data_IF_211498071356
#
_entry.id   IF_211498071356
#
_cell.length_a   1.000
_cell.length_b   1.000
_cell.length_c   1.000
_cell.angle_alpha   90.00
_cell.angle_beta   90.00
_cell.angle_gamma   90.00
#
_symmetry.space_group_name_H-M   'P 1'
#
loop_
_entity.id
_entity.type
_entity.pdbx_description
1 polymer ?
#
# COMPACT_ATOMS: atom_id res chain seq x y z
N UNK A 1 16.71 6.68 11.91
CA UNK A 1 16.19 5.46 11.68
C UNK A 1 15.07 5.73 10.68
N UNK A 2 15.57 5.18 9.02
CA UNK A 2 14.25 5.44 8.18
C UNK A 2 13.11 4.89 8.38
N UNK A 3 11.84 5.37 7.97
CA UNK A 3 10.57 4.57 8.36
C UNK A 3 10.44 3.36 7.50
N UNK A 4 10.07 2.64 8.20
CA UNK A 4 9.52 1.16 7.88
C UNK A 4 8.33 1.38 7.09
N UNK A 5 8.20 1.82 6.10
CA UNK A 5 7.30 1.68 4.97
C UNK A 5 6.12 0.40 4.65
N UNK A 6 6.73 -0.80 5.37
CA UNK A 6 5.87 -1.84 4.87
C UNK A 6 5.24 -1.57 6.44
N UNK A 7 5.58 -1.33 7.62
CA UNK A 7 5.14 -1.33 9.14
C UNK A 7 3.70 -0.25 8.63
N UNK A 8 4.22 1.05 7.94
CA UNK A 8 3.28 2.01 7.81
C UNK A 8 2.12 1.16 6.62
N UNK A 9 2.18 0.49 5.96
CA UNK A 9 1.30 0.24 5.05
C UNK A 9 0.39 -0.77 5.19
N UNK A 10 1.04 -1.42 6.58
CA UNK A 10 0.25 -2.61 6.98
C UNK A 10 -0.49 -2.20 8.03
N UNK A 11 -0.42 -1.10 8.97
CA UNK A 11 -0.82 -0.49 9.62
C UNK A 11 -2.04 0.68 8.87
N UNK A 12 -1.81 1.02 7.59
CA UNK A 12 -2.75 1.54 6.80
C UNK A 12 -4.26 0.41 6.33
N UNK A 13 -3.85 -0.48 6.07
CA UNK A 13 -4.59 -2.01 5.52
C UNK A 13 -5.34 -2.00 7.10
N UNK A 14 -4.18 -2.37 8.16
CA UNK A 14 -5.59 -2.43 9.32
C UNK A 14 -6.78 -1.66 9.93
N UNK A 15 -6.11 -0.52 10.02
CA UNK A 15 -7.08 0.88 10.30
C UNK A 15 -8.05 0.83 9.27
N UNK A 16 -7.78 0.31 8.27
CA UNK A 16 -8.77 0.64 7.37
C UNK A 16 -10.11 -0.56 6.91
N UNK A 17 -9.31 -1.74 7.43
CA UNK A 17 -10.19 -3.02 7.34
C UNK A 17 -9.61 -3.31 5.72
N UNK A 18 -8.65 -3.33 5.37
CA UNK A 18 -8.58 -2.98 3.63
C UNK A 18 -7.58 -4.67 3.42
N UNK A 19 -8.07 -5.30 1.87
CA UNK A 19 -7.50 -6.13 1.56
C UNK A 19 -6.30 -5.96 0.69
N UNK A 20 -5.23 -6.58 0.54
CA UNK A 20 -4.30 -6.02 -0.85
C UNK A 20 -4.87 -5.59 -1.99
N UNK A 21 -6.10 -6.19 -2.14
CA UNK A 21 -6.93 -6.49 -3.66
C UNK A 21 -7.04 -4.85 -3.68
N UNK A 22 -8.11 -4.76 -2.55
CA UNK A 22 -8.79 -3.42 -2.39
C UNK A 22 -7.70 -2.04 -2.57
N UNK A 23 -6.84 -2.31 -1.81
CA UNK A 23 -5.42 -1.23 -1.68
C UNK A 23 -4.49 -1.18 -3.11
N UNK A 24 -4.66 -1.93 -4.01
CA UNK A 24 -4.38 -1.88 -5.23
C UNK A 24 -4.84 -0.99 -6.13
N UNK A 25 -6.48 -1.84 -6.04
CA UNK A 25 -7.30 -1.16 -6.77
C UNK A 25 -7.49 1.11 -6.08
N UNK A 26 -7.21 1.41 -4.65
CA UNK A 26 -7.17 2.15 -4.84
C UNK A 26 -6.02 3.23 -5.12
N UNK A 27 -4.97 2.64 -5.12
CA UNK A 27 -3.75 3.09 -5.55
C UNK A 27 -4.02 3.04 -6.97
N UNK A 28 -4.48 2.32 -7.94
CA UNK A 28 -4.50 2.50 -8.96
C UNK A 28 -4.97 3.43 -9.45
N UNK A 29 -6.70 3.76 -8.95
CA UNK A 29 -7.66 4.80 -9.34
C UNK A 29 -7.21 6.71 -8.67
N UNK A 30 -6.00 6.25 -7.90
CA UNK A 30 -5.86 7.57 -7.26
C UNK A 30 -4.27 8.10 -7.73
N UNK A 31 -3.56 7.17 -8.28
CA UNK A 31 -2.46 6.93 -8.84
C UNK A 31 -2.47 7.43 -10.86
N UNK A 32 -3.75 6.92 -10.89
CA UNK A 32 -4.27 6.91 -12.64
C UNK A 32 -2.80 6.01 -12.88
N UNK A 33 -2.28 4.59 -12.57
CA UNK A 33 -0.91 4.07 -13.07
C UNK A 33 -1.57 2.86 -12.59
N UNK A 34 -0.79 1.58 -13.08
CA UNK A 34 -1.38 0.28 -13.10
C UNK A 34 -0.99 0.28 -11.37
N UNK A 35 -1.54 -1.03 -10.87
CA UNK A 35 -0.67 -1.51 -9.56
C UNK A 35 -1.41 -2.74 -9.16
N UNK A 36 -0.09 -3.88 -8.97
CA UNK A 36 -1.04 -5.08 -9.17
C UNK A 36 -1.15 -5.59 -7.53
N UNK A 37 -2.64 -6.22 -7.33
CA UNK A 37 -2.16 -7.55 -6.07
C UNK A 37 -1.14 -8.06 -5.63
N UNK A 38 0.00 -8.46 -6.79
CA UNK A 38 1.16 -9.12 -6.53
C UNK A 38 2.37 -8.09 -6.01
N UNK A 39 2.61 -6.73 -6.76
CA UNK A 39 2.82 -6.05 -6.35
C UNK A 39 2.73 -5.37 -5.29
N UNK A 40 1.79 -5.09 -4.44
CA UNK A 40 1.54 -4.94 -3.13
C UNK A 40 2.02 -5.94 -2.04
N UNK A 41 1.32 -7.00 -2.58
CA UNK A 41 2.19 -8.48 -1.46
C UNK A 41 3.77 -8.49 -1.88
N UNK A 42 4.29 -8.25 -2.68
CA UNK A 42 5.46 -8.05 -2.51
C UNK A 42 5.66 -7.09 -1.72
N UNK A 43 5.48 -5.90 -1.14
CA UNK A 43 5.66 -5.12 -0.62
C UNK A 43 5.48 -5.21 1.27
N UNK A 44 4.11 -6.00 1.50
CA UNK A 44 3.65 -6.41 2.71
C UNK A 44 4.40 -7.40 3.08
N UNK A 45 4.40 -8.67 2.33
CA UNK A 45 5.24 -9.92 2.78
C UNK A 45 6.45 -9.80 3.53
N UNK A 46 6.67 -10.98 4.45
CA UNK A 46 7.65 -11.32 4.92
C UNK A 46 9.14 -10.99 4.26
N UNK A 47 9.76 -9.71 5.17
CA UNK A 47 10.71 -9.20 4.39
C UNK A 47 12.36 -10.91 3.80
N UNK A 48 12.22 -11.44 4.54
CA UNK A 48 12.89 -12.22 4.22
C UNK A 48 12.86 -12.91 3.47
N UNK A 49 11.57 -13.12 2.42
CA UNK A 49 11.28 -14.37 1.31
C UNK A 49 11.88 -13.65 0.26
N UNK A 50 12.46 -14.61 -0.93
CA UNK A 50 12.85 -13.84 -2.14
C UNK A 50 12.11 -13.21 -3.02
N UNK A 51 10.76 -13.08 -2.92
CA UNK A 51 9.51 -12.19 -3.58
C UNK A 51 9.36 -11.02 -2.99
N UNK A 52 10.32 -11.09 -1.83
CA UNK A 52 9.78 -9.62 -0.83
C UNK A 52 10.28 -8.47 -1.35
N UNK A 53 10.03 -6.90 -1.94
CA UNK A 53 10.39 -5.66 -2.14
C UNK A 53 10.36 -4.90 -0.65
N UNK A 54 11.27 -4.01 -0.56
CA UNK A 54 11.24 -2.95 0.23
C UNK A 54 9.63 -1.88 -0.40
N UNK A 55 8.33 -1.84 0.74
CA UNK A 55 7.54 -0.91 -0.15
C UNK A 55 8.50 0.72 0.01
N UNK A 56 7.89 1.35 -1.09
CA UNK A 56 8.55 2.66 -1.22
C UNK A 56 7.35 3.55 -0.58
N UNK A 57 8.27 4.67 -0.42
CA UNK A 57 7.41 5.90 0.30
C UNK A 57 6.38 6.27 -0.43
N UNK A 58 5.92 6.34 -1.72
CA UNK A 58 5.26 6.46 -3.01
C UNK A 58 3.81 5.83 -3.14
N UNK A 59 3.70 4.45 -2.25
CA UNK A 59 2.88 3.73 -2.05
C UNK A 59 2.08 3.99 -0.94
N UNK A 60 3.17 4.59 0.39
CA UNK A 60 2.19 4.32 1.66
C UNK A 60 1.86 5.80 1.24
N UNK A 61 2.10 6.73 0.80
CA UNK A 61 1.74 8.40 0.50
C UNK A 61 0.35 8.34 -0.96
N UNK A 62 0.47 7.40 -1.69
CA UNK A 62 -0.60 6.89 -2.42
C UNK A 62 -2.08 6.09 -1.94
N UNK A 63 -1.55 5.21 -0.72
CA UNK A 63 -2.91 4.30 -0.50
C UNK A 63 -3.19 5.63 0.48
N UNK A 64 -2.37 6.41 1.81
CA UNK A 64 -3.15 7.59 2.42
C UNK A 64 -3.84 8.94 1.55
N UNK A 65 -2.98 9.20 0.23
CA UNK A 65 -4.11 10.22 -0.34
C UNK A 65 -5.33 9.66 -0.62
N UNK A 66 -5.34 8.38 -1.36
CA UNK A 66 -6.48 7.99 -1.90
C UNK A 66 -7.63 7.69 -0.50
N UNK A 67 -6.84 7.22 0.57
CA UNK A 67 -8.15 6.89 2.02
C UNK A 67 -8.55 8.37 2.29
N UNK A 68 -7.82 9.60 1.30
CA UNK A 68 -8.43 11.12 2.84
C UNK A 68 -8.87 11.60 1.72
N UNK A 69 -9.03 11.31 0.25
CA UNK A 69 -10.08 11.53 -0.94
C UNK A 69 -10.94 10.95 -1.04
N UNK A 70 -11.50 9.47 -0.39
CA UNK A 70 -12.60 9.05 -0.01
C UNK A 70 -13.40 9.65 1.02
N UNK A 71 -12.62 9.93 2.34
CA UNK A 71 -13.30 10.17 3.39
C UNK A 71 -14.00 11.95 2.79
N UNK A 72 -13.60 12.63 1.99
CA UNK A 72 -13.79 13.98 1.67
C UNK A 72 -15.30 13.98 0.81
N UNK A 73 -15.92 13.17 0.28
CA UNK A 73 -16.42 12.84 -1.32
C UNK A 73 -17.84 12.03 -0.09
#
# INVERSE_FOLDING_TARGET
>A
MLPDNRKIFLALLADNGLTQAKAAYLICEYTRRPCSVRTVRSWVNDPTKPSSRPCPEWAVNALDGALQNKRNK
#
